data_IF_517218837306
#
_entry.id   IF_517218837306
#
_cell.length_a   1.000
_cell.length_b   1.000
_cell.length_c   1.000
_cell.angle_alpha   90.00
_cell.angle_beta   90.00
_cell.angle_gamma   90.00
#
_symmetry.space_group_name_H-M   'P 1'
#
loop_
_entity.id
_entity.type
_entity.pdbx_description
1 polymer ?
#
# COMPACT_ATOMS: atom_id res chain seq x y z
N UNK A 1 -7.29 19.70 10.58
CA UNK A 1 -5.88 19.83 9.20
C UNK A 1 -5.51 18.46 9.62
N UNK A 2 -5.62 17.30 8.23
CA UNK A 2 -5.29 16.23 8.14
C UNK A 2 -4.37 15.70 7.45
N UNK A 3 -3.26 16.44 8.80
CA UNK A 3 -1.60 16.04 8.44
C UNK A 3 -1.46 14.86 8.72
N UNK A 4 -2.08 13.72 9.19
CA UNK A 4 -1.45 12.19 9.53
C UNK A 4 -1.89 11.01 8.16
N UNK A 5 -2.84 11.51 8.11
CA UNK A 5 -3.90 11.31 6.30
C UNK A 5 -2.84 11.34 5.25
N UNK A 6 -2.34 12.69 5.54
CA UNK A 6 -2.05 13.40 4.35
C UNK A 6 -0.35 12.76 4.18
N UNK A 7 0.59 12.93 5.66
CA UNK A 7 1.76 12.22 5.32
C UNK A 7 1.62 10.95 5.21
N UNK A 8 1.19 10.01 5.72
CA UNK A 8 0.24 8.73 4.99
C UNK A 8 0.97 8.64 3.62
N UNK A 9 -0.30 9.05 2.75
CA UNK A 9 -0.56 9.48 1.46
C UNK A 9 0.72 9.73 0.81
N UNK A 10 1.75 10.96 1.39
CA UNK A 10 2.63 11.42 0.75
C UNK A 10 3.70 10.56 0.58
N UNK A 11 4.20 9.89 1.74
CA UNK A 11 5.40 9.03 1.63
C UNK A 11 4.63 7.51 1.02
N UNK A 12 3.50 6.93 1.01
CA UNK A 12 2.97 6.17 0.33
C UNK A 12 3.34 6.29 -1.28
N UNK A 13 3.15 7.52 -1.61
CA UNK A 13 3.49 7.88 -3.14
C UNK A 13 4.73 7.81 -3.33
N UNK A 14 5.83 8.50 -2.41
CA UNK A 14 6.68 8.25 -2.77
C UNK A 14 7.70 6.96 -2.79
N UNK A 15 7.12 6.08 -1.82
CA UNK A 15 7.94 4.93 -1.70
C UNK A 15 7.45 3.94 -2.88
N UNK A 16 6.18 3.95 -3.62
CA UNK A 16 5.86 3.71 -4.60
C UNK A 16 6.79 3.88 -5.75
N UNK A 17 7.13 5.62 -6.10
CA UNK A 17 8.00 5.95 -7.31
C UNK A 17 9.13 5.42 -7.53
N UNK A 18 9.70 5.18 -5.59
CA UNK A 18 10.99 4.70 -5.30
C UNK A 18 11.32 3.63 -6.25
N UNK A 19 10.18 2.69 -5.80
CA UNK A 19 10.25 1.18 -6.79
C UNK A 19 10.36 0.64 -7.61
N UNK A 20 9.18 1.96 -8.49
CA UNK A 20 9.00 1.84 -9.78
C UNK A 20 10.42 2.39 -10.45
N UNK A 21 11.35 3.36 -10.01
CA UNK A 21 12.21 4.31 -11.54
C UNK A 21 13.60 4.18 -10.27
N UNK A 22 13.55 3.66 -9.29
CA UNK A 22 15.13 3.82 -8.52
C UNK A 22 15.56 2.58 -7.95
N UNK A 23 14.71 1.72 -7.10
CA UNK A 23 14.99 0.35 -6.43
C UNK A 23 14.04 -0.27 -6.51
N UNK A 24 14.30 -1.35 -7.40
CA UNK A 24 13.74 -2.54 -7.95
C UNK A 24 14.00 -3.65 -7.34
N UNK A 25 15.00 -3.66 -6.37
CA UNK A 25 15.86 -4.62 -5.71
C UNK A 25 14.90 -4.97 -4.67
N UNK A 26 15.32 -6.25 -4.17
CA UNK A 26 14.48 -6.50 -3.41
C UNK A 26 15.16 -6.76 -1.70
N UNK A 27 16.56 -5.87 -1.71
CA UNK A 27 17.32 -5.44 -1.03
C UNK A 27 17.56 -3.99 -0.69
N UNK A 28 16.14 -3.61 -1.15
CA UNK A 28 15.28 -2.06 -0.85
C UNK A 28 15.08 -2.14 0.95
N UNK A 29 15.34 -1.12 1.73
CA UNK A 29 15.53 -1.25 3.09
C UNK A 29 13.78 -1.64 3.62
N UNK A 30 13.11 -0.60 2.57
CA UNK A 30 11.80 -0.38 3.14
C UNK A 30 10.77 -0.98 1.68
N UNK A 31 9.34 -1.28 2.60
CA UNK A 31 8.99 -2.52 1.51
C UNK A 31 7.93 -3.44 2.43
N UNK A 32 6.42 -3.71 2.01
CA UNK A 32 5.75 -4.92 1.93
C UNK A 32 6.91 -6.19 1.77
N UNK A 33 6.81 -6.70 3.15
CA UNK A 33 8.13 -8.10 3.00
C UNK A 33 7.71 -9.27 3.44
N UNK A 34 7.26 -10.33 3.34
CA UNK A 34 6.79 -11.84 2.94
C UNK A 34 7.25 -12.70 2.01
N UNK A 35 7.86 -13.70 2.76
CA UNK A 35 8.43 -14.74 1.83
C UNK A 35 8.56 -14.56 0.83
N UNK A 36 6.72 -14.37 -0.01
CA UNK A 36 6.37 -14.23 -1.14
C UNK A 36 6.79 -13.63 -1.86
N UNK A 37 6.77 -12.07 -1.28
CA UNK A 37 7.13 -10.87 -1.86
C UNK A 37 8.69 -10.98 -2.12
N UNK A 38 9.47 -11.35 -1.34
CA UNK A 38 10.86 -10.98 -1.82
C UNK A 38 11.42 -12.40 -2.75
N UNK A 39 10.58 -13.37 -3.22
CA UNK A 39 10.94 -14.19 -3.69
C UNK A 39 10.98 -14.40 -5.32
N UNK A 40 10.78 -13.25 -5.97
CA UNK A 40 11.82 -12.62 -6.88
C UNK A 40 11.10 -11.09 -7.21
N UNK A 41 12.54 -10.82 -8.36
CA UNK A 41 12.01 -9.05 -8.35
C UNK A 41 10.86 -8.84 -8.75
N UNK A 42 10.21 -9.50 -10.00
CA UNK A 42 8.74 -9.11 -10.40
C UNK A 42 7.79 -9.53 -9.09
N UNK A 43 7.73 -10.84 -7.85
CA UNK A 43 6.67 -10.56 -6.92
C UNK A 43 7.01 -9.36 -6.22
N UNK A 44 8.32 -8.94 -5.99
CA UNK A 44 8.62 -7.59 -5.42
C UNK A 44 8.04 -6.75 -5.54
N UNK A 45 7.94 -5.67 -6.96
CA UNK A 45 7.66 -4.92 -7.83
C UNK A 45 6.05 -4.82 -7.76
N UNK A 46 5.78 -5.86 -8.09
CA UNK A 46 4.36 -6.69 -7.56
C UNK A 46 3.52 -6.18 -6.33
N UNK A 47 3.88 -6.78 -5.77
CA UNK A 47 3.77 -6.72 -4.30
C UNK A 47 3.90 -4.84 -3.82
N UNK A 48 4.49 -4.50 -4.03
CA UNK A 48 4.89 -3.34 -3.18
C UNK A 48 3.86 -2.13 -4.04
N UNK A 49 3.77 -2.41 -5.33
CA UNK A 49 2.94 -1.81 -6.28
C UNK A 49 1.27 -2.38 -5.67
N UNK A 50 0.59 -3.69 -5.42
CA UNK A 50 -0.39 -3.46 -5.00
C UNK A 50 -1.01 -2.98 -3.61
N UNK A 51 0.66 -3.00 -3.16
CA UNK A 51 0.22 -2.30 -1.26
C UNK A 51 0.39 -0.86 -0.89
N UNK A 52 1.38 -0.52 -1.95
CA UNK A 52 1.73 0.90 -1.64
C UNK A 52 -0.17 1.19 -2.44
N UNK A 53 -0.04 0.95 -3.63
CA UNK A 53 -1.54 1.34 -4.41
C UNK A 53 -2.58 0.91 -3.69
N UNK A 54 -2.90 0.14 -3.18
CA UNK A 54 -4.16 0.33 -2.15
C UNK A 54 -3.69 0.93 -1.14
N UNK A 55 -2.69 1.41 -0.26
CA UNK A 55 -2.67 2.39 0.82
C UNK A 55 -2.91 3.76 0.22
N UNK A 56 -2.71 4.28 -0.95
CA UNK A 56 -3.17 5.72 -1.52
C UNK A 56 -4.59 5.95 -1.78
N UNK A 57 -4.97 4.34 -2.48
CA UNK A 57 -6.60 4.44 -3.04
C UNK A 57 -7.32 4.78 -1.62
N UNK A 58 -6.88 4.05 -0.48
CA UNK A 58 -7.94 4.07 0.66
C UNK A 58 -7.83 5.59 1.36
N UNK A 59 -6.52 6.08 1.40
CA UNK A 59 -6.00 7.71 1.89
C UNK A 59 -6.23 8.64 0.99
N UNK A 60 -6.95 8.43 -0.19
CA UNK A 60 -7.50 9.44 -1.44
C UNK A 60 -8.69 9.33 -0.89
N UNK A 61 -9.17 8.13 -0.70
CA UNK A 61 -10.60 7.57 -0.28
C UNK A 61 -10.86 8.30 0.96
N UNK A 62 -11.01 8.38 2.08
CA UNK A 62 -10.89 9.11 3.23
C UNK A 62 -10.63 10.60 3.23
N UNK A 63 -9.44 11.30 2.68
CA UNK A 63 -9.28 12.50 2.68
C UNK A 63 -10.36 13.29 1.69
N UNK A 64 -10.69 12.20 0.52
CA UNK A 64 -12.32 12.87 -0.57
C UNK A 64 -13.69 12.84 0.84
N UNK A 65 -13.83 11.61 1.80
CA UNK A 65 -14.56 11.74 2.23
C UNK A 65 -14.64 13.31 3.25
N UNK A 66 -13.64 12.84 3.91
CA UNK A 66 -13.59 14.19 4.83
C UNK A 66 -13.56 15.09 4.34
N UNK A 67 -13.04 15.67 2.98
CA UNK A 67 -13.61 17.20 2.62
C UNK A 67 -15.01 17.28 1.75
N UNK A 68 -15.78 16.39 1.73
CA UNK A 68 -17.08 16.53 2.05
C UNK A 68 -17.72 16.50 3.36
N UNK A 69 -16.64 16.31 4.44
CA UNK A 69 -17.86 16.40 5.59
C UNK A 69 -18.24 15.45 6.06
N UNK A 70 -18.01 13.89 5.04
CA UNK A 70 -18.78 12.55 5.90
C UNK A 70 -18.28 12.20 7.12
N UNK A 71 -17.11 12.59 7.32
CA UNK A 71 -16.31 12.23 8.20
C UNK A 71 -15.48 13.37 8.86
N UNK A 72 -15.39 13.11 10.06
CA UNK A 72 -14.40 13.85 11.17
C UNK A 72 -13.10 13.57 10.90
N UNK A 73 -12.29 14.64 10.99
CA UNK A 73 -10.36 14.41 11.19
C UNK A 73 -9.98 13.02 12.25
N UNK A 74 -10.81 12.90 13.35
CA UNK A 74 -10.56 11.14 13.59
C UNK A 74 -10.31 10.35 13.21
N UNK A 75 -11.95 9.72 12.35
CA UNK A 75 -12.26 9.30 11.72
C UNK A 75 -11.53 8.84 10.22
N UNK A 76 -10.87 9.94 9.62
CA UNK A 76 -9.92 10.08 8.69
C UNK A 76 -8.64 9.20 9.12
N UNK A 77 -8.38 9.84 10.04
CA UNK A 77 -6.86 9.40 10.37
C UNK A 77 -7.19 7.50 10.73
N UNK A 78 -8.08 7.40 11.69
CA UNK A 78 -8.44 6.14 11.66
C UNK A 78 -8.70 5.02 10.84
N UNK A 79 -8.96 5.53 9.11
CA UNK A 79 -9.33 4.55 8.31
C UNK A 79 -8.08 4.62 7.70
N UNK A 80 -6.97 6.35 7.54
CA UNK A 80 -5.51 6.02 6.58
C UNK A 80 -5.07 4.92 7.69
N UNK A 81 -5.03 4.84 9.06
CA UNK A 81 -3.85 3.70 9.18
C UNK A 81 -4.69 2.38 8.99
N UNK A 82 -5.72 1.83 10.06
CA UNK A 82 -6.39 0.84 9.35
C UNK A 82 -6.40 0.39 8.14
N UNK A 83 -6.27 1.45 7.07
CA UNK A 83 -6.40 1.22 5.52
C UNK A 83 -4.80 0.28 5.38
N UNK A 84 -3.55 1.23 6.07
CA UNK A 84 -2.29 0.37 5.93
C UNK A 84 -2.37 -1.30 5.49
N UNK A 85 -3.28 -1.60 6.97
CA UNK A 85 -3.59 -2.84 7.34
C UNK A 85 -4.05 -3.92 6.54
N UNK A 86 -5.04 -3.40 5.98
CA UNK A 86 -5.95 -3.68 5.09
C UNK A 86 -5.41 -4.18 3.50
N UNK A 87 -4.72 -3.13 3.12
CA UNK A 87 -3.50 -3.61 1.92
C UNK A 87 -2.67 -4.24 2.22
N UNK A 88 -1.78 -4.26 3.52
CA UNK A 88 -1.27 -5.60 3.52
C UNK A 88 -2.20 -7.07 3.70
N UNK A 89 -3.15 -7.24 4.26
CA UNK A 89 -3.98 -8.20 4.16
C UNK A 89 -4.45 -8.84 2.36
N UNK A 90 -4.98 -7.51 2.09
CA UNK A 90 -5.30 -7.93 0.77
C UNK A 90 -4.26 -8.33 -0.45
N UNK A 91 -3.10 -7.31 -0.33
CA UNK A 91 -1.83 -7.99 -0.96
C UNK A 91 -1.34 -8.92 -0.69
N UNK A 92 -1.16 -9.60 0.30
CA UNK A 92 -0.88 -11.15 0.75
C UNK A 92 -2.36 -11.89 -0.02
N UNK A 93 -3.30 -11.99 0.26
CA UNK A 93 -4.17 -12.85 -0.27
C UNK A 93 -3.88 -12.61 -1.73
N UNK A 94 -3.54 -11.79 -3.07
CA UNK A 94 -3.57 -11.60 -4.33
C UNK A 94 -1.99 -12.64 -4.51
N UNK A 95 -1.17 -12.73 -3.66
CA UNK A 95 0.23 -13.30 -3.89
C UNK A 95 0.00 -14.81 -3.87
N UNK A 96 -1.11 -15.35 -2.54
CA UNK A 96 -1.22 -16.38 -2.58
C UNK A 96 -1.90 -16.84 -4.16
N UNK A 97 -3.44 -16.24 -4.52
CA UNK A 97 -3.90 -16.24 -5.47
C UNK A 97 -3.57 -17.00 -6.76
N UNK A 98 -2.65 -15.59 -7.11
CA UNK A 98 -1.28 -15.67 -8.34
C UNK A 98 -0.80 -16.96 -8.35
N UNK A 99 -0.13 -17.30 -7.05
CA UNK A 99 0.78 -18.74 -6.94
C UNK A 99 -0.11 -20.25 -7.12
N UNK A 100 -1.26 -20.24 -6.70
CA UNK A 100 -2.20 -20.93 -6.89
C UNK A 100 -2.32 -21.32 -8.43
N UNK A 101 -2.38 -20.01 -9.23
CA UNK A 101 -3.12 -20.13 -10.86
C UNK A 101 -2.02 -20.62 -11.33
N UNK A 102 -0.68 -20.19 -10.87
CA UNK A 102 0.15 -20.57 -11.85
C UNK A 102 0.67 -22.27 -11.55
N UNK A 103 0.23 -22.78 -11.01
CA UNK A 103 0.44 -24.19 -10.13
C UNK A 103 -0.68 -25.42 -11.06
N UNK A 104 -1.76 -25.02 -11.27
CA UNK A 104 -2.68 -25.39 -12.10
C UNK A 104 -2.95 -25.14 -13.50
#
# INVERSE_FOLDING_TARGET
MDFYSNFILIIAILLLLNIWFFDKSRNAGIGFRTKRSTSSEKKWVYSQTIFYGGVISISLLSSTLYSFNVIDVSMSNFISIIGILISAIITQLLLVFEEKSKNN
#
